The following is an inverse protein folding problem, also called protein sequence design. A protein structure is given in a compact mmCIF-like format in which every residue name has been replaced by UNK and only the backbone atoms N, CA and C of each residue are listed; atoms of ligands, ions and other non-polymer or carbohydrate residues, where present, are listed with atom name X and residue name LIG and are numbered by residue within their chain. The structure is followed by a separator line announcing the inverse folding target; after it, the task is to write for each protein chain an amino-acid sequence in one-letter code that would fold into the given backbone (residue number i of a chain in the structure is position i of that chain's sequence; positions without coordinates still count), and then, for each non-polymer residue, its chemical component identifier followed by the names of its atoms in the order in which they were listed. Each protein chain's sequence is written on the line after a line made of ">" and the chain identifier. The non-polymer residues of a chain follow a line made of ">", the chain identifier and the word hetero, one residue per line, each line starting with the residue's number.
data_IF_092500540926
#
_entry.id   IF_092500540926
#
_cell.length_a   1.000
_cell.length_b   1.000
_cell.length_c   1.000
_cell.angle_alpha   90.00
_cell.angle_beta   90.00
_cell.angle_gamma   90.00
#
_symmetry.space_group_name_H-M   'P 1'
#
loop_
_entity.id
_entity.type
_entity.pdbx_description
1 polymer ?
#
# COMPACT_ATOMS: atom_id res chain seq x y z
N UNK A 1 12.30 0.32 17.83
CA UNK A 1 10.93 1.13 17.98
C UNK A 1 10.54 1.17 19.22
N UNK A 2 9.55 2.21 19.28
CA UNK A 2 8.94 2.54 20.81
C UNK A 2 7.68 1.74 20.92
N UNK A 3 7.36 1.54 21.69
CA UNK A 3 5.92 0.29 22.21
C UNK A 3 4.98 1.30 21.45
N UNK A 4 4.78 3.19 21.56
CA UNK A 4 3.72 3.62 21.54
C UNK A 4 3.43 3.79 19.96
N UNK A 5 4.67 3.56 18.98
CA UNK A 5 4.93 3.67 18.11
C UNK A 5 4.47 2.10 16.86
N UNK A 6 4.46 1.02 17.75
CA UNK A 6 4.17 -0.07 17.42
C UNK A 6 3.06 -0.57 17.63
N UNK A 7 2.44 -0.08 18.25
CA UNK A 7 0.74 0.06 18.77
C UNK A 7 0.43 1.11 17.99
N UNK A 8 0.62 2.44 17.43
CA UNK A 8 -0.12 2.90 16.44
C UNK A 8 0.10 1.79 14.93
N UNK A 9 1.38 1.67 14.81
CA UNK A 9 1.37 0.91 13.63
C UNK A 9 0.47 -0.42 13.45
N UNK A 10 0.67 -1.11 14.73
CA UNK A 10 -0.53 -1.93 14.29
C UNK A 10 -2.30 -1.69 14.46
N UNK A 11 -2.36 -0.48 15.00
CA UNK A 11 -3.97 -0.05 15.17
C UNK A 11 -4.35 0.19 13.22
N UNK A 12 -3.21 0.89 12.91
CA UNK A 12 -3.24 1.35 11.42
C UNK A 12 -3.57 0.18 10.42
N UNK A 13 -3.12 -0.76 11.07
CA UNK A 13 -2.67 -2.16 10.05
C UNK A 13 -4.28 -2.87 10.04
N UNK A 14 -4.71 -3.04 11.36
CA UNK A 14 -6.20 -3.38 11.76
C UNK A 14 -6.76 -2.20 11.38
N UNK A 15 -6.78 -1.37 11.07
CA UNK A 15 -7.99 -0.27 10.13
C UNK A 15 -7.49 -0.65 8.60
N UNK A 16 -6.54 -0.92 7.76
CA UNK A 16 -5.91 -0.83 6.50
C UNK A 16 -6.86 -2.41 6.40
N UNK A 17 -6.50 -3.34 6.84
CA UNK A 17 -7.31 -4.31 6.81
C UNK A 17 -8.45 -4.65 6.30
N UNK A 18 -9.12 -3.95 7.76
CA UNK A 18 -11.14 -4.21 7.41
C UNK A 18 -11.19 -3.36 6.47
N UNK A 19 -10.97 -1.96 6.21
CA UNK A 19 -11.09 -0.90 5.06
C UNK A 19 -10.97 -1.78 3.73
N UNK A 20 -9.49 -2.87 3.48
CA UNK A 20 -9.88 -3.53 2.54
C UNK A 20 -10.59 -5.05 2.11
N UNK A 21 -10.91 -5.54 3.06
CA UNK A 21 -11.94 -6.15 3.22
C UNK A 21 -13.47 -5.99 3.32
N UNK A 22 -13.62 -4.67 3.66
CA UNK A 22 -15.03 -3.92 3.20
C UNK A 22 -14.87 -3.47 1.13
N UNK A 23 -13.84 -2.96 0.74
CA UNK A 23 -13.86 -2.64 -0.59
C UNK A 23 -14.42 -4.00 -1.10
N UNK A 24 -13.64 -5.12 -0.94
CA UNK A 24 -13.39 -5.65 -1.39
C UNK A 24 -14.61 -6.81 -1.86
N UNK A 25 -15.81 -6.26 -0.57
CA UNK A 25 -17.32 -6.91 -0.30
C UNK A 25 -17.82 -6.31 -1.32
N UNK A 26 -17.65 -5.06 -1.50
CA UNK A 26 -18.13 -4.01 -2.69
C UNK A 26 -17.59 -3.78 -3.49
N UNK A 27 -16.92 -4.55 -3.72
CA UNK A 27 -16.40 -5.09 -5.05
C UNK A 27 -15.65 -3.42 -6.03
N UNK A 28 -14.70 -3.13 -5.44
CA UNK A 28 -14.25 -1.52 -5.19
C UNK A 28 -13.01 -1.89 -5.68
N UNK A 29 -12.20 -2.72 -6.71
CA UNK A 29 -10.83 -3.19 -7.44
C UNK A 29 -9.83 -2.40 -6.68
N UNK A 30 -9.97 -1.05 -7.53
CA UNK A 30 -9.15 0.14 -7.58
C UNK A 30 -8.53 0.28 -5.84
N UNK A 31 -9.62 0.62 -5.04
CA UNK A 31 -9.63 0.70 -3.71
C UNK A 31 -9.25 -0.18 -3.14
N UNK A 32 -9.31 -2.23 -3.41
CA UNK A 32 -8.93 -2.83 -2.72
C UNK A 32 -7.38 -2.87 -2.97
N UNK A 33 -7.09 -2.60 -4.40
CA UNK A 33 -5.46 -2.73 -4.91
C UNK A 33 -4.64 -1.60 -4.06
N UNK A 34 -5.76 -0.14 -4.03
CA UNK A 34 -4.14 0.90 -3.14
C UNK A 34 -4.35 -0.15 -1.99
N UNK A 35 -4.98 -0.39 -0.83
CA UNK A 35 -5.06 -0.81 0.16
C UNK A 35 -4.25 -1.74 0.15
N UNK A 36 -4.24 -2.61 -0.40
CA UNK A 36 -3.32 -3.74 -0.77
C UNK A 36 -2.24 -3.19 -0.57
N UNK A 37 -1.38 -1.79 -1.37
CA UNK A 37 -0.08 -2.03 -1.22
C UNK A 37 -0.06 -0.44 -0.02
N UNK A 38 -0.89 -0.12 0.70
CA UNK A 38 -0.72 0.54 2.04
C UNK A 38 -0.19 -0.43 3.19
N UNK A 39 -0.79 -1.72 2.88
CA UNK A 39 -0.49 -2.34 4.12
C UNK A 39 0.67 -2.90 3.36
N UNK A 40 1.39 -3.37 2.14
CA UNK A 40 2.49 -3.40 1.83
C UNK A 40 3.68 -2.66 2.47
N UNK A 41 3.57 -1.08 2.05
CA UNK A 41 4.62 -0.36 2.59
C UNK A 41 4.52 -0.13 4.28
N UNK A 42 3.51 -0.42 4.78
CA UNK A 42 3.18 -0.56 6.32
C UNK A 42 4.13 -1.92 7.01
N UNK A 43 4.26 -3.02 6.05
CA UNK A 43 4.94 -4.30 6.22
C UNK A 43 6.56 -3.87 6.37
N UNK A 44 7.01 -2.95 5.04
CA UNK A 44 8.27 -2.74 5.24
C UNK A 44 8.85 -1.64 5.48
N UNK A 45 7.79 -0.55 6.28
CA UNK A 45 8.20 0.39 7.42
C UNK A 45 8.59 -0.51 8.89
N UNK A 46 7.65 -1.50 8.90
CA UNK A 46 7.75 -2.22 10.29
C UNK A 46 9.25 -2.94 10.01
N UNK A 47 9.94 -3.88 8.30
CA UNK A 47 11.04 -4.52 8.61
C UNK A 47 11.78 -3.87 8.75
N UNK A 48 11.65 -2.40 7.99
CA UNK A 48 13.06 -1.74 7.86
C UNK A 48 13.40 -1.23 8.97
N UNK A 49 12.53 -1.27 9.80
CA UNK A 49 13.08 -0.61 11.50
C UNK A 49 13.81 -1.81 12.27
N UNK A 50 13.31 -2.51 12.26
CA UNK A 50 13.71 -4.14 12.73
C UNK A 50 15.34 -3.88 12.21
N UNK A 51 15.72 -3.51 10.68
CA UNK A 51 17.26 -3.89 10.26
C UNK A 51 18.12 -2.97 10.85
N UNK A 52 18.22 -1.94 11.86
CA UNK A 52 18.81 -1.00 12.53
C UNK A 52 19.36 0.03 11.48
N UNK A 53 20.10 1.39 12.04
CA UNK A 53 20.35 2.23 11.31
C UNK A 53 21.55 2.03 10.46
N UNK A 54 21.66 0.81 9.96
CA UNK A 54 22.92 0.67 9.12
C UNK A 54 22.46 -0.05 7.80
N UNK A 55 21.11 0.43 7.70
CA UNK A 55 20.59 0.01 6.01
C UNK A 55 20.14 1.61 5.55
N UNK A 56 21.46 2.66 5.61
CA UNK A 56 20.98 3.15 4.47
C UNK A 56 21.28 2.95 3.33
N UNK A 57 20.01 2.29 2.40
CA UNK A 57 19.86 2.13 0.90
C UNK A 57 19.78 3.39 0.55
N UNK A 58 20.06 4.18 0.69
CA UNK A 58 20.08 5.38 -0.70
C UNK A 58 19.93 4.60 -2.11
N UNK A 59 18.97 4.66 -2.48
CA UNK A 59 18.84 4.36 -3.88
C UNK A 59 17.14 3.92 -3.81
N UNK A 60 16.80 4.06 -5.29
CA UNK A 60 15.43 4.04 -5.17
C UNK A 60 15.40 1.91 -5.40
N UNK A 61 14.96 1.70 -4.57
CA UNK A 61 15.47 -0.24 -4.63
C UNK A 61 14.33 -0.75 -5.80
N UNK A 62 14.40 -2.05 -6.37
CA UNK A 62 13.58 -2.76 -7.05
C UNK A 62 12.32 -2.94 -6.59
N UNK A 63 11.59 -2.19 -5.00
CA UNK A 63 10.46 -2.22 -4.31
C UNK A 63 9.67 -1.42 -4.85
N UNK A 64 10.48 0.28 -4.64
CA UNK A 64 10.23 1.50 -5.01
C UNK A 64 9.36 1.17 -6.06
N UNK A 65 10.07 0.80 -7.27
CA UNK A 65 10.17 0.90 -8.88
C UNK A 65 8.34 -0.38 -9.24
N UNK A 66 8.21 -1.08 -8.13
CA UNK A 66 7.41 -2.08 -8.37
C UNK A 66 6.26 -1.17 -7.90
N UNK A 67 6.04 -0.26 -6.35
CA UNK A 67 5.03 0.80 -5.92
C UNK A 67 4.84 0.96 -7.30
N UNK A 68 5.94 2.07 -7.58
CA UNK A 68 5.25 2.83 -9.15
C UNK A 68 4.73 2.44 -9.80
N UNK A 69 5.04 1.25 -10.13
CA UNK A 69 4.66 0.28 -11.75
C UNK A 69 3.24 0.25 -11.16
N UNK A 70 3.07 -0.55 -9.87
CA UNK A 70 1.23 -0.70 -8.95
C UNK A 70 0.30 0.12 -9.17
N UNK A 71 0.98 1.80 -9.07
CA UNK A 71 0.58 2.80 -8.80
C UNK A 71 0.06 3.34 -10.39
N UNK A 72 0.91 2.90 -11.34
CA UNK A 72 0.76 3.60 -12.49
C UNK A 72 -0.33 2.73 -13.39
N UNK A 73 -0.04 1.40 -13.21
CA UNK A 73 -1.13 0.31 -13.47
C UNK A 73 -2.67 0.92 -13.22
N UNK A 74 -2.80 1.29 -11.59
CA UNK A 74 -4.05 1.11 -10.86
C UNK A 74 -4.63 2.60 -11.21
N UNK A 75 -3.69 3.74 -12.04
CA UNK A 75 -4.46 5.09 -12.85
C UNK A 75 -4.70 4.68 -13.60
N UNK A 76 -3.84 3.58 -14.74
CA UNK A 76 -4.21 3.66 -16.28
C UNK A 76 -5.72 2.90 -16.49
N UNK A 77 -6.04 1.60 -15.34
CA UNK A 77 -7.27 1.22 -15.23
C UNK A 77 -8.22 1.72 -14.89
N UNK A 78 -8.36 2.81 -14.09
CA UNK A 78 -9.23 4.04 -13.79
C UNK A 78 -9.37 4.80 -14.94
N UNK A 79 -8.44 5.16 -15.65
CA UNK A 79 -9.17 6.21 -16.78
C UNK A 79 -9.68 5.42 -18.08
N UNK A 80 -9.01 3.35 -17.98
CA UNK A 80 -9.56 3.07 -19.25
C UNK A 80 -11.09 2.43 -18.67
N UNK A 81 -11.30 2.70 -17.38
CA UNK A 81 -12.75 2.68 -17.14
C UNK A 81 -13.38 3.74 -17.07
N UNK A 82 -13.00 4.91 -17.66
CA UNK A 82 -13.56 6.05 -17.77
C UNK A 82 -13.95 6.47 -19.02
N UNK A 83 -13.65 5.97 -20.16
CA UNK A 83 -13.46 5.61 -21.34
C UNK A 83 -15.08 4.66 -22.05
N UNK A 84 -15.02 3.64 -20.64
CA UNK A 84 -16.26 2.58 -21.31
C UNK A 84 -17.42 3.20 -20.96
N UNK A 85 -17.76 4.46 -20.21
CA UNK A 85 -19.01 4.77 -19.47
C UNK A 85 -19.70 6.11 -20.23
N UNK A 86 -18.34 6.55 -21.68
CA UNK A 86 -19.37 7.30 -22.50
C UNK A 86 -19.45 6.89 -23.96
N UNK A 87 -19.33 5.54 -24.18
CA UNK A 87 -20.09 5.00 -25.86
C UNK A 87 -21.12 4.40 -25.32
#
# INVERSE_FOLDING_TARGET
>A
MDAEEERRLTELARGLTRDRELASGLSLPFVTRLLDLALLELAMVWHGKERGPGSSAKGQGPLEDFLQLKLRVALLERDAGAHYRRS
#
